data_IF_138591892143
#
_entry.id   IF_138591892143
#
_cell.length_a   1.000
_cell.length_b   1.000
_cell.length_c   1.000
_cell.angle_alpha   90.00
_cell.angle_beta   90.00
_cell.angle_gamma   90.00
#
_symmetry.space_group_name_H-M   'P 1'
#
loop_
_entity.id
_entity.type
_entity.pdbx_description
1 polymer ?
#
# COMPACT_ATOMS: atom_id res chain seq x y z
N UNK A 1 7.79 -2.84 65.03
CA UNK A 1 8.57 -2.00 65.65
C UNK A 1 8.76 -1.47 64.43
N UNK A 2 7.73 0.01 64.69
CA UNK A 2 7.99 1.44 65.24
C UNK A 2 8.76 1.98 64.36
N UNK A 3 8.17 3.36 63.57
CA UNK A 3 8.47 4.29 63.84
C UNK A 3 9.53 5.54 63.18
N UNK A 4 9.23 6.12 62.08
CA UNK A 4 8.68 7.36 62.68
C UNK A 4 8.51 8.50 61.14
N UNK A 5 7.86 9.32 61.29
CA UNK A 5 7.57 10.51 60.52
C UNK A 5 8.61 11.32 60.49
N UNK A 6 8.87 12.24 59.39
CA UNK A 6 9.34 13.82 59.60
C UNK A 6 8.64 14.06 58.33
N UNK A 7 7.79 15.47 58.32
CA UNK A 7 7.43 16.29 57.88
C UNK A 7 8.17 17.66 57.22
N UNK A 8 8.57 18.03 56.69
CA UNK A 8 9.34 19.25 56.36
C UNK A 8 8.48 19.99 55.32
N UNK A 9 7.81 20.93 55.93
CA UNK A 9 7.23 22.07 55.44
C UNK A 9 8.21 23.25 54.85
N UNK A 10 8.02 22.88 53.49
CA UNK A 10 9.19 24.85 53.43
C UNK A 10 7.95 25.84 52.21
N UNK A 11 7.54 26.99 53.28
CA UNK A 11 7.13 28.20 52.82
C UNK A 11 7.99 28.34 51.69
N UNK A 12 7.45 28.82 50.19
CA UNK A 12 8.20 30.25 49.80
C UNK A 12 7.43 30.74 49.11
N UNK A 13 7.41 32.42 49.62
CA UNK A 13 6.42 33.24 49.54
C UNK A 13 7.20 33.90 48.16
N UNK A 14 5.84 34.05 47.64
CA UNK A 14 5.81 35.13 46.16
C UNK A 14 6.29 35.92 45.79
N UNK A 15 6.72 35.68 44.24
CA UNK A 15 6.82 36.98 43.39
C UNK A 15 6.17 37.49 42.65
N UNK A 16 5.24 38.32 42.29
CA UNK A 16 4.21 38.50 40.91
C UNK A 16 4.96 39.23 40.32
N UNK A 17 5.19 39.00 39.20
CA UNK A 17 5.86 40.27 38.33
C UNK A 17 4.43 40.03 37.29
N UNK A 18 3.99 41.12 37.32
CA UNK A 18 3.30 41.41 36.01
C UNK A 18 3.79 41.81 34.55
N UNK A 19 3.57 40.89 33.80
CA UNK A 19 4.24 41.16 32.64
C UNK A 19 2.58 41.61 31.74
N UNK A 20 2.90 42.62 31.20
CA UNK A 20 1.48 43.26 30.55
C UNK A 20 1.99 42.41 28.97
N UNK A 21 0.26 41.91 28.74
CA UNK A 21 0.12 41.64 27.75
C UNK A 21 -0.32 42.59 26.43
N UNK A 22 0.89 42.51 25.64
CA UNK A 22 0.96 42.96 23.93
C UNK A 22 0.01 41.87 23.47
N UNK A 23 -0.56 42.39 22.34
CA UNK A 23 -1.60 42.17 21.65
C UNK A 23 -1.23 41.27 20.74
N UNK A 24 -1.44 39.31 21.14
CA UNK A 24 -1.03 38.53 20.15
C UNK A 24 -1.33 38.93 18.29
N UNK A 25 -0.49 38.36 17.46
CA UNK A 25 -0.82 38.46 16.02
C UNK A 25 -1.99 37.58 15.74
N UNK A 26 -3.03 38.10 15.38
CA UNK A 26 -3.98 37.10 14.82
C UNK A 26 -3.57 36.00 13.56
N UNK A 27 -3.58 34.66 14.38
CA UNK A 27 -3.61 33.44 13.23
C UNK A 27 -4.11 33.34 12.26
N UNK A 28 -3.88 34.14 11.23
CA UNK A 28 -5.12 33.39 9.67
C UNK A 28 -4.52 31.93 10.19
N UNK A 29 -6.15 31.50 9.73
CA UNK A 29 -5.96 30.25 9.79
C UNK A 29 -6.34 29.79 7.96
N UNK A 30 -5.49 29.47 7.52
CA UNK A 30 -5.04 28.58 6.54
C UNK A 30 -6.11 27.45 6.47
N UNK A 31 -7.68 27.50 6.52
CA UNK A 31 -8.11 26.46 6.13
C UNK A 31 -7.94 25.90 4.86
N UNK A 32 -6.57 24.61 4.88
CA UNK A 32 -6.46 23.64 3.78
C UNK A 32 -7.75 22.05 3.76
N UNK A 33 -8.30 22.79 2.66
CA UNK A 33 -9.76 21.60 2.23
C UNK A 33 -8.87 20.23 2.14
N UNK A 34 -8.16 19.43 2.72
CA UNK A 34 -7.75 18.21 2.62
C UNK A 34 -9.07 17.24 3.31
N UNK A 35 -10.03 17.47 1.85
CA UNK A 35 -11.19 16.82 2.25
C UNK A 35 -11.78 16.50 0.88
N UNK A 36 -10.38 16.30 0.12
CA UNK A 36 -10.95 15.37 -1.37
C UNK A 36 -12.02 13.62 -0.73
N UNK A 37 -12.86 14.14 -0.88
CA UNK A 37 -14.36 12.82 -1.02
C UNK A 37 -13.73 12.49 -2.28
N UNK A 38 -12.89 10.94 -2.54
CA UNK A 38 -12.79 10.44 -3.74
C UNK A 38 -14.22 10.13 -4.43
N UNK A 39 -14.56 10.72 -5.15
CA UNK A 39 -15.36 10.65 -6.02
C UNK A 39 -15.36 8.83 -6.47
N UNK A 40 -16.61 8.02 -5.52
CA UNK A 40 -16.89 6.87 -6.05
C UNK A 40 -17.21 6.82 -7.79
N UNK A 41 -16.23 6.42 -8.36
CA UNK A 41 -16.38 6.36 -9.32
C UNK A 41 -17.88 5.42 -9.67
N UNK A 42 -18.86 5.70 -10.76
CA UNK A 42 -19.93 4.64 -11.31
C UNK A 42 -19.54 3.36 -11.21
N UNK A 43 -20.36 2.83 -10.49
CA UNK A 43 -19.83 1.17 -10.40
C UNK A 43 -20.37 0.83 -11.71
N UNK A 44 -19.76 0.54 -12.50
CA UNK A 44 -19.60 -0.49 -14.38
C UNK A 44 -20.45 -1.76 -14.02
N UNK A 45 -22.20 -1.13 -14.52
CA UNK A 45 -22.91 -2.09 -14.69
C UNK A 45 -22.58 -3.29 -15.67
N UNK A 46 -22.46 -4.68 -15.31
CA UNK A 46 -22.06 -5.50 -16.16
C UNK A 46 -21.68 -6.54 -15.70
N UNK A 47 -21.49 -7.92 -16.64
CA UNK A 47 -20.48 -9.21 -16.11
C UNK A 47 -18.77 -8.43 -16.24
N UNK A 48 -18.36 -8.92 -15.31
CA UNK A 48 -16.69 -8.75 -15.32
C UNK A 48 -16.16 -9.69 -15.91
N UNK A 49 -15.08 -8.75 -16.73
CA UNK A 49 -14.16 -9.43 -17.72
C UNK A 49 -13.01 -10.14 -16.99
N UNK A 50 -12.63 -11.51 -17.26
CA UNK A 50 -12.12 -11.87 -16.84
C UNK A 50 -10.31 -11.49 -17.11
N UNK A 51 -9.76 -11.36 -16.50
CA UNK A 51 -8.21 -10.91 -17.11
C UNK A 51 -6.99 -11.81 -16.65
N UNK A 52 -5.86 -11.62 -17.35
CA UNK A 52 -4.60 -12.27 -17.08
C UNK A 52 -3.39 -10.68 -16.10
N UNK A 53 -2.81 -11.58 -15.30
CA UNK A 53 -1.78 -10.11 -14.72
C UNK A 53 -1.00 -9.53 -16.00
N UNK A 54 -0.73 -10.53 -16.76
CA UNK A 54 0.00 -9.54 -18.41
C UNK A 54 -0.84 -8.31 -18.87
N UNK A 55 -2.02 -8.69 -18.27
CA UNK A 55 -2.71 -7.32 -19.52
C UNK A 55 -2.19 -6.31 -18.65
N UNK A 56 -2.19 -6.20 -17.28
CA UNK A 56 -2.24 -5.22 -16.24
C UNK A 56 -0.94 -4.37 -16.94
N UNK A 57 0.01 -4.95 -17.09
CA UNK A 57 1.80 -4.25 -17.96
C UNK A 57 1.51 -4.18 -19.44
N UNK A 58 1.94 -2.74 -19.73
CA UNK A 58 2.01 -2.26 -20.34
C UNK A 58 2.62 -2.73 -21.55
N UNK A 59 2.45 -3.37 -22.91
CA UNK A 59 3.16 -4.11 -23.60
C UNK A 59 4.32 -3.50 -24.32
N UNK A 60 4.87 -2.18 -24.56
CA UNK A 60 6.04 -1.67 -24.85
C UNK A 60 6.97 -1.53 -23.24
N UNK A 61 6.50 -1.75 -21.75
CA UNK A 61 6.97 -2.12 -20.58
C UNK A 61 8.51 -3.31 -20.92
N UNK A 62 9.83 -2.61 -20.83
CA UNK A 62 10.69 -3.78 -20.12
C UNK A 62 11.60 -3.04 -19.36
N UNK A 63 11.32 -3.80 -17.83
CA UNK A 63 12.08 -3.46 -16.88
C UNK A 63 13.67 -4.17 -16.93
N UNK A 64 14.02 -4.69 -18.34
CA UNK A 64 15.72 -5.02 -18.15
C UNK A 64 15.93 -3.97 -18.70
N UNK A 65 15.05 -2.81 -19.60
CA UNK A 65 15.46 -1.66 -21.08
C UNK A 65 16.92 -1.19 -19.46
N UNK A 66 17.11 -0.82 -18.86
CA UNK A 66 17.86 0.27 -18.18
C UNK A 66 18.70 -0.84 -17.29
N UNK A 67 19.27 -1.86 -17.62
CA UNK A 67 20.15 -2.88 -17.46
C UNK A 67 21.25 -3.40 -18.33
N UNK A 68 20.37 -3.18 -19.73
CA UNK A 68 21.20 -3.06 -21.00
C UNK A 68 22.77 -3.23 -20.25
N UNK A 69 23.41 -4.42 -21.14
CA UNK A 69 25.01 -4.37 -20.98
C UNK A 69 25.76 -4.59 -19.71
N UNK A 70 24.87 -4.30 -18.64
CA UNK A 70 25.48 -4.70 -16.90
C UNK A 70 25.58 -6.28 -17.32
N UNK A 71 26.64 -6.41 -16.62
CA UNK A 71 27.16 -8.04 -16.66
C UNK A 71 26.78 -8.40 -15.17
N UNK A 72 26.02 -8.78 -15.02
CA UNK A 72 25.74 -9.72 -13.28
C UNK A 72 26.68 -10.45 -13.37
N UNK A 73 26.61 -11.45 -13.95
CA UNK A 73 27.95 -12.29 -13.36
C UNK A 73 29.38 -12.54 -12.96
N UNK A 74 29.73 -11.02 -13.27
CA UNK A 74 30.87 -10.25 -12.11
C UNK A 74 30.62 -9.59 -11.10
N UNK A 75 29.36 -9.45 -10.64
CA UNK A 75 29.04 -8.82 -9.14
C UNK A 75 28.97 -9.60 -8.20
N UNK A 76 29.81 -9.52 -7.46
CA UNK A 76 29.82 -10.25 -5.73
C UNK A 76 28.82 -9.94 -5.16
N UNK A 77 28.49 -10.48 -4.26
CA UNK A 77 27.61 -9.65 -2.99
C UNK A 77 27.97 -9.19 -2.24
N UNK A 78 29.24 -8.98 -1.96
CA UNK A 78 29.62 -7.98 -1.63
C UNK A 78 29.91 -6.67 -1.92
N UNK A 79 29.70 -6.39 -3.13
CA UNK A 79 30.56 -5.04 -4.32
C UNK A 79 29.57 -4.53 -3.89
N UNK A 80 29.92 -3.23 -3.89
CA UNK A 80 28.93 -1.89 -3.70
C UNK A 80 28.40 -1.75 -4.75
N UNK A 81 28.89 -1.50 -5.75
CA UNK A 81 27.69 -1.99 -7.00
C UNK A 81 27.17 -2.66 -6.83
N UNK A 82 26.72 -4.12 -6.49
CA UNK A 82 25.52 -4.89 -7.08
C UNK A 82 24.32 -3.89 -5.48
N UNK A 83 24.84 -3.49 -4.33
CA UNK A 83 23.66 -2.88 -3.83
C UNK A 83 23.15 -1.86 -4.73
N UNK A 84 24.00 -0.53 -5.17
CA UNK A 84 23.50 0.20 -5.99
C UNK A 84 22.38 -0.30 -7.34
N UNK A 85 22.61 -1.37 -7.60
CA UNK A 85 22.02 -1.96 -8.65
C UNK A 85 20.99 -3.06 -8.40
N UNK A 86 20.67 -3.39 -7.21
CA UNK A 86 19.60 -3.48 -6.24
C UNK A 86 18.32 -2.91 -6.32
N UNK A 87 18.99 -1.30 -5.62
CA UNK A 87 18.21 -0.28 -5.26
C UNK A 87 17.30 0.45 -6.48
N UNK A 88 18.66 0.40 -7.70
CA UNK A 88 17.86 0.65 -8.83
C UNK A 88 17.10 0.34 -9.65
N UNK A 89 17.45 -1.80 -9.30
CA UNK A 89 15.89 -2.30 -10.15
C UNK A 89 14.41 -2.15 -9.19
N UNK A 90 14.58 -1.55 -7.70
CA UNK A 90 13.50 -1.36 -6.73
C UNK A 90 12.82 -0.46 -7.45
N UNK A 91 13.45 0.90 -7.89
CA UNK A 91 12.97 1.87 -8.13
C UNK A 91 12.27 1.24 -9.62
N UNK A 92 13.01 0.46 -10.91
CA UNK A 92 12.09 0.42 -11.52
C UNK A 92 11.13 -0.38 -11.15
N UNK A 93 10.80 -1.04 -10.42
CA UNK A 93 9.60 -1.96 -9.95
C UNK A 93 8.77 -0.88 -9.76
N UNK A 94 9.18 -0.17 -8.79
CA UNK A 94 7.95 0.67 -7.73
C UNK A 94 7.71 1.84 -8.91
N UNK A 95 8.55 2.03 -9.81
CA UNK A 95 8.15 3.22 -10.75
C UNK A 95 7.45 2.13 -12.35
N UNK A 96 7.00 0.94 -12.19
CA UNK A 96 6.47 0.64 -13.06
C UNK A 96 4.89 1.30 -13.96
N UNK A 97 5.26 1.59 -14.76
CA UNK A 97 4.00 1.98 -15.46
C UNK A 97 2.65 0.75 -15.61
N UNK A 98 1.47 1.68 -15.25
CA UNK A 98 0.13 1.13 -15.42
C UNK A 98 -0.14 0.99 -16.90
N UNK A 99 -0.97 0.05 -17.07
CA UNK A 99 -1.80 -0.06 -18.80
C UNK A 99 -3.17 1.40 -18.22
N UNK A 100 -3.06 2.48 -19.43
CA UNK A 100 -3.80 3.10 -18.80
C UNK A 100 -4.96 2.40 -19.82
N UNK A 101 -5.51 1.48 -20.45
CA UNK A 101 -7.06 0.84 -20.66
C UNK A 101 -7.24 0.10 -19.87
N UNK A 102 -6.65 -0.42 -18.62
CA UNK A 102 -7.11 -0.89 -17.47
C UNK A 102 -7.84 0.19 -16.42
N UNK A 103 -7.90 1.32 -16.61
CA UNK A 103 -8.83 2.23 -16.11
C UNK A 103 -10.11 1.90 -16.51
N UNK A 104 -10.87 2.14 -15.25
CA UNK A 104 -12.45 2.01 -15.43
C UNK A 104 -13.12 0.33 -16.20
N UNK A 105 -11.63 -0.28 -15.99
CA UNK A 105 -12.45 -1.32 -16.39
C UNK A 105 -12.91 -2.24 -15.50
N UNK A 106 -14.05 -2.92 -15.51
CA UNK A 106 -14.82 -3.91 -14.69
C UNK A 106 -14.16 -5.24 -15.41
N UNK A 107 -13.50 -5.77 -13.92
CA UNK A 107 -12.43 -7.00 -14.19
C UNK A 107 -12.50 -7.80 -13.06
N UNK A 108 -12.73 -9.40 -13.65
CA UNK A 108 -12.30 -10.10 -12.60
C UNK A 108 -10.74 -11.01 -12.54
N UNK A 109 -10.14 -10.74 -11.61
CA UNK A 109 -9.00 -11.64 -11.69
C UNK A 109 -8.61 -12.33 -10.52
N UNK A 110 -7.56 -13.60 -10.71
CA UNK A 110 -7.32 -14.59 -9.61
C UNK A 110 -6.18 -13.93 -8.95
N UNK A 111 -5.37 -13.75 -7.52
CA UNK A 111 -4.73 -13.71 -7.10
C UNK A 111 -4.34 -14.54 -5.41
N UNK A 112 -3.20 -14.13 -4.53
CA UNK A 112 -2.66 -14.51 -3.17
C UNK A 112 -3.09 -13.06 -2.27
N UNK A 113 -3.37 -13.55 -1.48
CA UNK A 113 -3.46 -11.95 -0.66
C UNK A 113 -2.71 -12.05 0.23
N UNK A 114 -2.50 -10.60 0.37
CA UNK A 114 -1.48 -9.69 1.26
C UNK A 114 -2.04 -8.80 2.12
N UNK A 115 -2.63 -9.32 3.54
CA UNK A 115 -3.23 -8.33 4.36
C UNK A 115 -2.53 -7.13 4.49
N UNK A 116 -3.31 -5.89 4.36
CA UNK A 116 -2.72 -4.50 5.01
C UNK A 116 -3.19 -3.86 5.99
N UNK A 117 -4.30 -4.11 6.25
CA UNK A 117 -5.51 -4.36 7.42
C UNK A 117 -6.07 -5.22 7.80
N UNK A 118 -5.92 -5.90 9.04
CA UNK A 118 -7.06 -6.93 9.92
C UNK A 118 -7.62 -6.22 11.04
N UNK A 119 -9.13 -6.42 11.39
CA UNK A 119 -9.38 -6.52 12.44
C UNK A 119 -10.92 -7.97 12.77
N UNK A 120 -9.79 -8.34 14.10
CA UNK A 120 -10.50 -9.77 14.55
C UNK A 120 -10.75 -11.02 13.35
N UNK A 121 -9.61 -10.88 12.46
CA UNK A 121 -9.58 -12.09 11.44
C UNK A 121 -10.66 -11.63 10.11
N UNK A 122 -10.88 -10.11 9.99
CA UNK A 122 -11.68 -9.86 9.20
C UNK A 122 -10.64 -8.71 8.15
N UNK A 123 -10.16 -9.14 7.12
CA UNK A 123 -9.54 -8.45 6.01
C UNK A 123 -10.27 -7.30 5.49
N UNK A 124 -10.07 -5.65 5.66
CA UNK A 124 -10.35 -4.85 5.15
C UNK A 124 -9.58 -4.30 3.94
N UNK A 125 -8.56 -4.21 4.30
CA UNK A 125 -8.09 -3.62 3.00
C UNK A 125 -6.19 -4.72 2.74
N UNK A 126 -5.72 -5.18 1.45
CA UNK A 126 -4.68 -6.40 1.49
C UNK A 126 -4.89 -5.49 0.02
N UNK A 127 -3.44 -5.94 -0.47
CA UNK A 127 -2.30 -6.29 -1.79
C UNK A 127 -3.08 -7.35 -2.44
N UNK A 128 -3.18 -7.69 -3.73
CA UNK A 128 -3.63 -8.72 -4.87
C UNK A 128 -2.21 -8.57 -5.52
N UNK A 129 -1.51 -9.78 -5.15
CA UNK A 129 -0.59 -9.99 -6.12
C UNK A 129 -0.65 -11.41 -6.76
N UNK A 130 0.09 -11.91 -7.67
CA UNK A 130 0.20 -12.93 -8.99
C UNK A 130 0.32 -14.48 -8.74
N UNK A 131 1.96 -14.17 -7.58
CA UNK A 131 2.41 -15.42 -6.99
C UNK A 131 2.51 -15.96 -5.35
N UNK A 132 2.72 -16.61 -4.94
CA UNK A 132 2.45 -17.31 -3.56
C UNK A 132 3.95 -16.80 -3.11
N UNK A 133 3.68 -16.12 -1.63
CA UNK A 133 5.20 -15.70 -1.26
C UNK A 133 5.33 -14.06 -1.20
N UNK A 134 4.88 -13.85 -2.40
CA UNK A 134 4.70 -11.77 -2.91
C UNK A 134 4.75 -10.93 -1.85
N UNK A 135 5.69 -10.47 -2.06
CA UNK A 135 5.94 -9.15 -0.47
C UNK A 135 5.91 -9.59 0.94
N UNK A 136 6.02 -11.10 0.82
CA UNK A 136 6.22 -11.96 2.34
C UNK A 136 7.78 -12.49 2.79
N UNK A 137 7.68 -13.76 1.68
CA UNK A 137 9.18 -14.18 1.80
C UNK A 137 10.26 -14.01 0.14
N UNK A 138 9.24 -13.05 -0.80
CA UNK A 138 10.07 -12.97 -1.43
C UNK A 138 10.16 -11.31 -1.94
N UNK A 139 10.89 -10.47 -2.73
CA UNK A 139 10.91 -9.21 -3.05
C UNK A 139 9.22 -8.68 -3.77
N UNK A 140 8.93 -7.50 -3.59
CA UNK A 140 7.32 -7.92 -4.30
C UNK A 140 7.63 -7.50 -5.82
N UNK A 141 6.51 -7.80 -6.10
CA UNK A 141 6.57 -7.19 -7.83
C UNK A 141 6.54 -5.94 -8.28
N UNK A 142 6.52 -5.58 -9.62
CA UNK A 142 6.55 -4.62 -9.86
C UNK A 142 5.49 -3.73 -10.02
N UNK A 143 5.25 -2.91 -9.39
CA UNK A 143 4.34 -1.97 -9.04
C UNK A 143 2.59 -2.53 -9.75
N UNK A 144 3.10 -2.48 -11.32
CA UNK A 144 1.70 -3.06 -12.33
C UNK A 144 1.36 -4.39 -12.50
N UNK A 145 1.84 -4.96 -11.32
CA UNK A 145 1.47 -6.48 -10.89
C UNK A 145 0.88 -5.83 -9.30
N UNK A 146 0.80 -5.34 -8.60
CA UNK A 146 -0.15 -5.39 -7.73
C UNK A 146 -0.84 -4.31 -7.37
N UNK A 147 -2.35 -4.81 -6.82
CA UNK A 147 -3.43 -4.54 -6.95
C UNK A 147 -3.78 -4.04 -5.45
N UNK A 148 -4.00 -2.75 -5.21
CA UNK A 148 -4.27 -2.42 -3.75
C UNK A 148 -5.81 -3.06 -4.03
N UNK A 149 -6.57 -3.61 -2.60
CA UNK A 149 -7.99 -3.63 -2.67
C UNK A 149 -8.74 -3.63 -1.17
N UNK A 150 -9.55 -2.92 -1.82
CA UNK A 150 -10.48 -2.34 -0.64
C UNK A 150 -11.67 -3.48 -0.80
N UNK A 151 -12.38 -3.95 -0.07
CA UNK A 151 -13.58 -5.02 -0.15
C UNK A 151 -14.46 -4.18 0.27
N UNK A 152 -15.53 -4.21 -0.20
CA UNK A 152 -17.09 -3.47 -0.15
C UNK A 152 -17.74 -4.08 1.26
N UNK A 153 -17.19 -5.27 1.53
CA UNK A 153 -17.20 -5.94 3.45
C UNK A 153 -16.18 -6.94 3.50
N UNK A 154 -15.72 -6.27 4.63
CA UNK A 154 -14.30 -7.45 5.12
C UNK A 154 -15.09 -8.48 4.98
N UNK A 155 -13.78 -9.49 4.85
CA UNK A 155 -14.49 -10.57 4.38
C UNK A 155 -13.15 -11.55 5.52
N UNK A 156 -12.75 -12.64 5.88
CA UNK A 156 -12.23 -13.39 6.88
C UNK A 156 -11.53 -14.36 5.80
N UNK A 157 -10.22 -13.63 5.15
CA UNK A 157 -9.46 -14.64 4.62
C UNK A 157 -8.04 -14.47 5.58
N UNK A 158 -7.08 -14.96 5.03
CA UNK A 158 -5.84 -15.21 5.77
C UNK A 158 -4.89 -14.94 4.60
N UNK A 159 -3.57 -14.41 5.12
CA UNK A 159 -2.14 -14.16 4.18
C UNK A 159 -2.20 -15.24 3.61
N UNK A 160 -1.73 -15.25 1.67
CA UNK A 160 -1.59 -15.97 1.23
C UNK A 160 -2.90 -16.79 0.42
N UNK A 161 -3.91 -16.92 1.13
CA UNK A 161 -4.73 -17.34 0.53
C UNK A 161 -5.38 -16.62 -0.92
N UNK A 162 -5.78 -17.94 -1.56
CA UNK A 162 -6.14 -17.64 -3.24
C UNK A 162 -7.36 -17.27 -3.21
N UNK A 163 -7.42 -16.16 -4.00
CA UNK A 163 -9.32 -15.53 -3.96
C UNK A 163 -9.04 -14.89 -5.74
N UNK A 164 -10.73 -15.23 -6.01
CA UNK A 164 -10.85 -13.67 -6.97
C UNK A 164 -11.32 -12.67 -6.42
N UNK A 165 -11.04 -11.69 -7.14
CA UNK A 165 -11.59 -10.55 -6.93
C UNK A 165 -12.34 -9.57 -8.08
N UNK A 166 -13.34 -9.40 -8.13
CA UNK A 166 -14.39 -8.56 -8.91
C UNK A 166 -14.71 -7.26 -8.50
N UNK A 167 -13.88 -5.68 -9.38
CA UNK A 167 -14.32 -4.61 -9.35
C UNK A 167 -13.96 -3.69 -10.51
N UNK A 168 -14.24 -2.65 -9.97
CA UNK A 168 -13.85 -1.64 -11.10
C UNK A 168 -12.04 -1.85 -10.74
N UNK A 169 -11.18 -1.53 -11.89
CA UNK A 169 -9.80 -1.24 -11.67
C UNK A 169 -9.57 0.71 -11.75
N UNK A 170 -8.80 0.75 -10.81
CA UNK A 170 -8.50 2.66 -11.06
C UNK A 170 -6.64 2.18 -11.17
N UNK A 171 -6.31 3.21 -12.25
CA UNK A 171 -5.04 3.69 -12.53
C UNK A 171 -4.08 4.39 -11.26
N UNK A 172 -4.32 4.47 -10.01
CA UNK A 172 -3.89 4.35 -8.93
C UNK A 172 -2.76 4.02 -7.82
N UNK A 173 -1.68 5.02 -7.97
CA UNK A 173 -0.57 4.27 -6.90
C UNK A 173 -0.78 4.53 -5.50
N UNK A 174 -0.61 3.61 -5.28
CA UNK A 174 -0.74 3.70 -3.79
C UNK A 174 0.40 3.01 -2.91
N UNK A 175 1.49 3.79 -2.13
CA UNK A 175 2.56 3.15 -1.28
C UNK A 175 2.16 2.73 -0.07
N UNK A 176 2.67 1.57 0.12
CA UNK A 176 2.45 0.17 1.37
C UNK A 176 3.41 -0.01 1.99
N UNK A 177 3.71 -0.49 3.11
CA UNK A 177 4.77 -0.91 3.93
C UNK A 177 5.33 -2.41 3.09
N UNK A 178 4.29 -2.83 2.68
CA UNK A 178 4.65 -4.51 1.84
C UNK A 178 4.82 -4.55 0.67
N UNK A 179 5.22 -3.29 -0.30
CA UNK A 179 4.73 -2.45 -1.56
C UNK A 179 4.15 -1.44 -1.98
N UNK A 180 4.77 -1.41 -3.16
CA UNK A 180 3.97 -0.09 -4.12
C UNK A 180 3.13 -0.85 -4.87
N UNK A 181 2.17 -0.36 -5.14
CA UNK A 181 0.82 -0.75 -5.78
C UNK A 181 0.71 -0.15 -6.80
N UNK A 182 0.56 -0.20 -8.55
CA UNK A 182 -0.24 0.61 -9.31
C UNK A 182 -1.58 0.96 -10.09
N UNK A 183 -2.14 -0.40 -8.90
CA UNK A 183 -3.60 -0.14 -9.26
C UNK A 183 -4.38 -0.02 -7.88
N UNK A 184 -5.62 0.32 -8.09
CA UNK A 184 -6.42 0.40 -6.87
C UNK A 184 -8.03 -0.41 -6.86
N UNK A 185 -8.72 -1.14 -6.35
CA UNK A 185 -9.65 -1.71 -6.83
C UNK A 185 -10.82 -1.84 -5.76
N UNK A 186 -12.21 -1.13 -5.46
CA UNK A 186 -13.09 -1.30 -4.43
C UNK A 186 -13.49 -2.29 -4.73
N UNK A 187 -13.45 -3.61 -4.77
CA UNK A 187 -14.15 -5.05 -4.37
C UNK A 187 -15.11 -5.07 -4.41
N UNK A 188 -16.11 -5.31 -5.12
CA UNK A 188 -17.70 -6.20 -4.94
C UNK A 188 -17.66 -7.13 -4.25
N UNK A 189 -16.80 -8.02 -4.80
CA UNK A 189 -16.92 -9.12 -4.69
C UNK A 189 -15.50 -9.90 -4.32
N UNK A 190 -15.16 -10.75 -3.09
CA UNK A 190 -13.93 -11.44 -2.82
C UNK A 190 -14.29 -12.84 -2.64
N UNK A 191 -14.15 -13.93 -3.41
CA UNK A 191 -14.22 -15.27 -3.30
C UNK A 191 -13.06 -16.67 -3.17
N UNK A 192 -12.96 -17.30 -2.48
CA UNK A 192 -12.38 -18.37 -2.62
C UNK A 192 -11.86 -18.79 -3.90
N UNK A 193 -10.31 -19.01 -4.41
CA UNK A 193 -10.23 -19.75 -5.73
C UNK A 193 -10.42 -21.39 -5.58
N UNK A 194 -11.43 -21.63 -6.86
CA UNK A 194 -11.90 -23.11 -6.90
C UNK A 194 -11.42 -23.16 -8.10
N UNK A 195 -10.43 -22.54 -8.22
CA UNK A 195 -9.55 -23.20 -9.76
C UNK A 195 -9.47 -25.15 -9.61
N UNK A 196 -9.90 -25.40 -11.27
CA UNK A 196 -9.79 -26.82 -10.49
C UNK A 196 -8.50 -27.31 -10.79
N UNK A 197 -7.91 -28.31 -9.94
CA UNK A 197 -7.16 -28.79 -10.18
C UNK A 197 -7.79 -30.04 -11.57
N UNK A 198 -6.34 -29.48 -12.80
CA UNK A 198 -6.89 -30.42 -14.03
C UNK A 198 -5.50 -31.08 -13.88
#
# INVERSE_FOLDING_TARGET
>A
MTLRSLLLAGLWAGMAAAFAAGPAPEATTATSPLGGKAAAAPAATGQPRLIAWEELVPKDWDPMKEFQGIDLSQLDDADPRANELLMKMQEVSNNAPTNPEMNGALVRIPGFIVPLEENKGEVSEFLLVPYFGACIHTPPPPANQILHVRPVTPAKFRAMDTVWIEGTLQTVRNDSMMGVSGYHMAARSVTKYTGGAK
#
